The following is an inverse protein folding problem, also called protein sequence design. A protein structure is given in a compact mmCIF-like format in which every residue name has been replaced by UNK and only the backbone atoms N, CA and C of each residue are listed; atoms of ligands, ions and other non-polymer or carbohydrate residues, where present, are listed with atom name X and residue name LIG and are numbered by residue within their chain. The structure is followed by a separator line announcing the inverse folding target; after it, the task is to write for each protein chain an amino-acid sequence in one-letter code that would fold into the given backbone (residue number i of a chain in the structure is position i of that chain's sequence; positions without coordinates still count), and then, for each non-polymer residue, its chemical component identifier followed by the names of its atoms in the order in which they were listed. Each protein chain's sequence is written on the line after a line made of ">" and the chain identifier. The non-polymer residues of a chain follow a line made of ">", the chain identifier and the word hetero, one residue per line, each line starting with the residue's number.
data_IF_425330892364
#
_entry.id   IF_425330892364
#
_cell.length_a   1.000
_cell.length_b   1.000
_cell.length_c   1.000
_cell.angle_alpha   90.00
_cell.angle_beta   90.00
_cell.angle_gamma   90.00
#
_symmetry.space_group_name_H-M   'P 1'
#
loop_
_entity.id
_entity.type
_entity.pdbx_description
1 polymer ?
#
# COMPACT_ATOMS: atom_id res chain seq x y z
N UNK A 1 -10.39 10.82 24.03
CA UNK A 1 -9.33 10.38 24.75
C UNK A 1 -8.22 9.36 23.59
N UNK A 2 -7.15 9.54 22.84
CA UNK A 2 -7.01 9.11 21.88
C UNK A 2 -6.05 7.96 21.81
N UNK A 3 -7.15 6.58 21.76
CA UNK A 3 -6.46 5.50 21.60
C UNK A 3 -4.87 5.14 21.11
N UNK A 4 -5.27 5.64 20.26
CA UNK A 4 -4.20 5.53 18.89
C UNK A 4 -2.73 5.99 19.36
N UNK A 5 -2.87 6.93 20.39
CA UNK A 5 -1.38 7.79 20.78
C UNK A 5 -1.11 7.09 21.83
N UNK A 6 -1.83 5.94 22.17
CA UNK A 6 -1.37 4.77 23.44
C UNK A 6 -1.12 3.46 23.30
N UNK A 7 -1.46 3.32 21.43
CA UNK A 7 -1.27 2.06 21.06
C UNK A 7 0.17 2.57 19.95
N UNK A 8 0.41 3.29 19.99
CA UNK A 8 1.57 3.51 18.93
C UNK A 8 3.20 2.92 19.65
N UNK A 9 3.64 3.65 20.99
CA UNK A 9 4.65 3.02 21.78
C UNK A 9 4.63 1.64 22.18
N UNK A 10 3.65 1.11 22.89
CA UNK A 10 3.29 -0.25 23.20
C UNK A 10 3.35 -1.20 22.64
N UNK A 11 2.54 -0.99 21.11
CA UNK A 11 2.02 -1.77 19.39
C UNK A 11 3.42 -2.15 19.01
N UNK A 12 4.66 -0.75 18.98
CA UNK A 12 5.53 -0.73 18.44
C UNK A 12 6.40 -1.61 19.45
N UNK A 13 6.31 -1.22 20.75
CA UNK A 13 7.42 -2.30 21.66
C UNK A 13 7.01 -3.80 21.83
N UNK A 14 5.85 -3.93 21.26
CA UNK A 14 5.48 -5.59 21.54
C UNK A 14 5.61 -6.17 19.96
N UNK A 15 5.57 -5.21 19.02
CA UNK A 15 5.82 -5.67 17.51
C UNK A 15 7.27 -6.09 17.75
N UNK A 16 7.90 -4.90 18.27
CA UNK A 16 10.23 -4.81 17.89
C UNK A 16 10.26 -6.27 18.93
N UNK A 17 9.53 -6.34 20.43
CA UNK A 17 9.48 -7.52 21.18
C UNK A 17 9.46 -9.11 20.03
N UNK A 18 8.05 -8.98 19.58
CA UNK A 18 7.73 -10.46 18.49
C UNK A 18 8.30 -10.45 17.45
N UNK A 19 8.71 -9.30 16.89
CA UNK A 19 10.40 -9.63 15.87
C UNK A 19 11.28 -9.98 16.40
N UNK A 20 11.91 -9.28 17.06
CA UNK A 20 13.11 -9.85 17.94
C UNK A 20 13.09 -11.52 18.05
N UNK A 21 12.02 -11.46 18.87
CA UNK A 21 11.74 -13.16 19.15
C UNK A 21 11.66 -14.00 18.38
N UNK A 22 10.89 -13.48 16.92
CA UNK A 22 11.10 -14.28 16.07
C UNK A 22 12.14 -14.11 15.29
N UNK A 23 12.81 -13.34 15.31
CA UNK A 23 14.38 -13.11 14.55
C UNK A 23 15.28 -14.30 15.32
N UNK A 24 15.29 -14.36 16.97
CA UNK A 24 15.98 -15.30 17.42
C UNK A 24 15.66 -16.51 17.37
N UNK A 25 14.47 -16.59 17.40
CA UNK A 25 13.90 -18.33 17.29
C UNK A 25 14.12 -18.68 15.84
N UNK A 26 14.45 -17.77 14.60
CA UNK A 26 14.42 -17.95 13.19
C UNK A 26 15.85 -17.89 13.14
N UNK A 27 16.56 -17.49 13.73
CA UNK A 27 18.15 -17.80 13.64
C UNK A 27 19.00 -19.12 14.63
N UNK A 28 17.75 -19.91 15.40
CA UNK A 28 18.38 -20.90 15.72
C UNK A 28 17.63 -22.18 15.30
N UNK A 29 17.14 -21.82 13.79
CA UNK A 29 16.29 -23.14 13.05
C UNK A 29 16.75 -22.97 11.60
N UNK A 30 16.71 -24.10 11.25
CA UNK A 30 17.18 -24.22 9.66
C UNK A 30 15.95 -23.83 8.40
N UNK A 31 15.20 -22.51 8.82
CA UNK A 31 14.56 -22.09 8.52
C UNK A 31 14.91 -20.42 7.59
N UNK A 32 14.94 -20.05 6.11
CA UNK A 32 15.71 -18.89 6.15
C UNK A 32 13.93 -18.23 5.15
N UNK A 33 14.12 -17.16 6.04
CA UNK A 33 12.91 -16.14 5.82
C UNK A 33 13.60 -14.85 5.33
N UNK A 34 13.53 -15.08 3.86
CA UNK A 34 14.30 -13.26 3.20
C UNK A 34 12.40 -12.10 3.29
N UNK A 35 13.13 -11.51 4.09
CA UNK A 35 12.33 -10.21 3.79
C UNK A 35 12.70 -9.58 3.02
N UNK A 36 11.97 -8.76 2.26
CA UNK A 36 12.12 -7.34 1.89
C UNK A 36 12.58 -6.68 2.36
N UNK A 37 13.88 -5.54 1.85
CA UNK A 37 14.35 -4.74 2.50
C UNK A 37 13.46 -3.56 2.33
N UNK A 38 12.78 -2.66 3.25
CA UNK A 38 11.92 -1.44 3.62
C UNK A 38 12.57 -0.24 4.02
N UNK A 39 12.13 0.58 2.92
CA UNK A 39 12.92 1.97 3.36
C UNK A 39 12.50 2.45 5.24
N UNK A 40 13.77 2.65 6.07
CA UNK A 40 13.11 3.15 7.06
C UNK A 40 12.55 4.62 7.01
N UNK A 41 11.24 4.59 7.86
CA UNK A 41 10.11 5.36 7.94
C UNK A 41 10.20 6.59 9.15
N UNK A 42 10.44 7.66 8.65
CA UNK A 42 10.12 8.96 9.32
C UNK A 42 9.00 8.92 10.24
N UNK A 43 9.23 8.54 11.46
CA UNK A 43 8.37 8.57 12.41
C UNK A 43 7.46 9.96 12.82
N UNK A 44 8.12 10.97 12.70
CA UNK A 44 7.85 12.22 12.60
C UNK A 44 6.84 12.78 11.14
N UNK A 45 7.27 12.34 9.96
CA UNK A 45 6.93 12.68 9.20
C UNK A 45 5.35 11.72 9.00
N UNK A 46 5.11 10.53 9.63
CA UNK A 46 4.16 9.78 9.44
C UNK A 46 3.23 9.95 10.10
N UNK A 47 3.69 10.55 11.86
CA UNK A 47 2.46 11.02 12.59
C UNK A 47 1.85 12.56 11.81
N UNK A 48 2.61 13.42 11.43
CA UNK A 48 2.13 14.58 10.91
C UNK A 48 1.19 14.39 9.78
N UNK A 49 1.53 13.67 8.70
CA UNK A 49 0.39 12.77 7.74
C UNK A 49 -0.77 12.17 8.16
N UNK A 50 -0.35 10.97 9.22
CA UNK A 50 -1.77 10.56 9.65
C UNK A 50 -2.47 11.52 10.90
N UNK A 51 -2.11 12.54 11.07
CA UNK A 51 -2.98 13.81 11.80
C UNK A 51 -3.55 14.52 10.36
N UNK A 52 -2.97 15.16 9.48
CA UNK A 52 -3.67 15.34 8.54
C UNK A 52 -4.91 14.76 7.44
N UNK A 53 -4.36 13.49 7.72
CA UNK A 53 -5.65 12.63 7.27
C UNK A 53 -6.99 12.66 8.03
N UNK A 54 -6.62 12.32 9.74
CA UNK A 54 -7.82 12.43 10.62
C UNK A 54 -8.79 13.35 11.02
N UNK A 55 -7.68 14.71 10.42
CA UNK A 55 -8.11 15.81 11.16
C UNK A 55 -9.05 16.34 9.52
N UNK A 56 -9.04 15.43 8.28
CA UNK A 56 -9.29 16.04 7.24
C UNK A 56 -8.70 17.09 6.50
N UNK A 57 -7.52 17.26 6.25
CA UNK A 57 -6.93 18.64 6.00
C UNK A 57 -5.80 18.31 4.68
N UNK A 58 -5.86 19.70 4.01
CA UNK A 58 -5.14 19.40 3.36
C UNK A 58 -3.72 19.74 3.72
N UNK A 59 -3.27 18.90 2.58
CA UNK A 59 -1.29 19.01 3.05
C UNK A 59 -0.76 19.61 1.66
N UNK A 60 0.12 20.42 2.22
CA UNK A 60 1.71 20.70 1.31
C UNK A 60 2.54 20.39 1.42
N UNK A 61 3.46 19.96 0.73
CA UNK A 61 4.61 19.41 0.73
C UNK A 61 5.38 19.12 -0.54
N UNK A 62 7.06 19.61 -0.61
CA UNK A 62 7.84 19.17 -1.62
C UNK A 62 8.12 17.75 -2.14
N UNK A 63 7.93 17.48 -3.16
CA UNK A 63 8.11 16.23 -4.11
C UNK A 63 8.91 16.50 -4.94
N UNK A 64 10.10 14.86 -4.34
CA UNK A 64 11.99 14.83 -5.46
C UNK A 64 11.32 13.82 -6.09
N UNK A 65 11.00 14.06 -7.35
CA UNK A 65 10.43 13.08 -8.97
C UNK A 65 11.36 13.49 -10.08
N UNK A 66 12.60 13.65 -9.97
CA UNK A 66 13.13 14.76 -10.88
C UNK A 66 13.47 15.46 -10.09
N UNK A 67 13.21 16.90 -10.80
CA UNK A 67 13.01 18.16 -10.33
C UNK A 67 12.17 18.51 -9.26
N UNK A 68 12.62 19.00 -7.90
CA UNK A 68 11.44 18.98 -7.02
C UNK A 68 9.99 19.86 -7.40
N UNK A 69 9.15 19.35 -7.16
CA UNK A 69 8.15 20.52 -7.12
C UNK A 69 6.90 20.40 -5.87
N UNK A 70 6.30 21.70 -6.04
CA UNK A 70 5.24 21.60 -4.85
C UNK A 70 4.39 20.94 -5.18
N UNK A 71 3.60 20.10 -4.52
CA UNK A 71 1.80 19.73 -4.05
C UNK A 71 1.10 19.86 -3.23
N UNK A 72 0.11 20.05 -3.21
CA UNK A 72 -1.11 20.66 -2.42
C UNK A 72 -1.56 19.49 -2.69
N UNK A 73 -2.49 18.68 -1.19
CA UNK A 73 -3.36 17.66 -1.87
C UNK A 73 -4.54 17.41 -0.80
N UNK A 74 -5.49 16.42 -0.52
CA UNK A 74 -6.36 15.93 0.03
C UNK A 74 -5.56 14.54 0.64
N UNK A 75 -5.25 14.68 1.81
CA UNK A 75 -4.60 12.97 2.23
C UNK A 75 -5.76 12.24 2.62
N UNK A 76 -5.94 10.78 1.86
CA UNK A 76 -6.63 10.28 2.17
C UNK A 76 -5.97 9.02 2.88
N UNK A 77 -5.07 7.96 2.93
CA UNK A 77 -4.64 6.68 3.09
C UNK A 77 -2.81 7.06 3.17
N UNK A 78 -2.21 6.37 3.94
CA UNK A 78 -0.97 5.71 3.95
C UNK A 78 -0.93 3.94 3.57
N UNK A 79 -0.50 4.03 2.98
CA UNK A 79 -0.32 2.34 2.28
C UNK A 79 1.06 1.99 1.87
N UNK A 80 1.44 0.66 2.62
CA UNK A 80 2.97 0.11 2.68
C UNK A 80 2.91 -1.45 1.34
N UNK A 81 3.17 -0.79 0.53
CA UNK A 81 3.45 -1.54 -1.11
C UNK A 81 5.17 -2.04 -0.93
N UNK A 82 5.28 -3.04 -1.58
CA UNK A 82 6.31 -3.71 -2.32
C UNK A 82 8.14 -2.78 -1.52
N UNK A 83 7.78 -2.66 -0.06
CA UNK A 83 8.84 -2.17 0.87
C UNK A 83 8.77 -0.83 0.95
N UNK A 84 8.05 -0.54 0.25
CA UNK A 84 7.29 1.60 0.17
C UNK A 84 6.58 1.75 1.18
N UNK A 85 6.50 2.87 1.55
CA UNK A 85 4.98 3.41 2.04
C UNK A 85 4.99 4.57 1.12
N UNK A 86 3.62 5.15 0.91
CA UNK A 86 2.96 5.96 -0.07
C UNK A 86 2.06 6.86 0.85
N UNK A 87 2.01 8.03 0.73
CA UNK A 87 0.95 8.57 1.08
C UNK A 87 -0.02 8.79 -0.50
N UNK A 88 -1.21 8.45 -0.59
CA UNK A 88 -2.28 8.31 -1.40
C UNK A 88 -3.53 9.49 -1.12
N UNK A 89 -3.56 10.22 -2.25
CA UNK A 89 -4.87 11.29 -1.77
C UNK A 89 -4.70 12.25 -3.27
N UNK A 90 -6.28 12.74 -3.24
CA UNK A 90 -5.94 13.82 -4.20
C UNK A 90 -5.61 15.01 -4.59
N UNK A 91 -4.89 15.21 -5.37
CA UNK A 91 -4.23 15.97 -6.18
C UNK A 91 -5.22 17.41 -6.16
N UNK A 92 -5.16 18.40 -5.60
CA UNK A 92 -5.62 19.87 -5.34
C UNK A 92 -5.47 20.68 -6.51
N UNK A 93 -4.44 20.58 -7.66
CA UNK A 93 -4.05 20.90 -8.95
C UNK A 93 -4.98 20.24 -9.68
N UNK A 94 -5.07 18.72 -10.12
CA UNK A 94 -5.93 18.26 -10.85
C UNK A 94 -7.17 17.55 -10.88
N UNK A 95 -7.06 17.41 -9.63
CA UNK A 95 -8.06 16.42 -9.12
C UNK A 95 -8.03 15.33 -9.32
N UNK A 96 -6.96 14.70 -9.59
CA UNK A 96 -6.73 13.12 -9.82
C UNK A 96 -5.86 12.71 -8.47
N UNK A 97 -6.67 11.48 -8.54
CA UNK A 97 -5.56 10.49 -6.91
C UNK A 97 -4.58 10.11 -7.30
N UNK A 98 -3.00 10.36 -6.61
CA UNK A 98 -1.95 10.16 -6.89
C UNK A 98 -1.79 9.74 -5.22
N UNK A 99 -0.23 9.55 -5.84
CA UNK A 99 0.48 7.91 -4.77
C UNK A 99 1.92 8.94 -4.64
N UNK A 100 2.82 9.13 -3.42
CA UNK A 100 3.89 10.04 -3.25
C UNK A 100 4.55 9.06 -2.42
N UNK A 101 5.46 8.63 -2.60
CA UNK A 101 6.16 8.05 -1.94
C UNK A 101 6.87 8.44 -0.61
N UNK A 102 6.83 8.44 0.63
CA UNK A 102 7.12 9.17 1.80
C UNK A 102 8.49 9.17 2.14
N UNK A 103 9.97 8.61 1.35
CA UNK A 103 10.76 8.97 1.46
C UNK A 103 11.25 9.87 0.31
N UNK A 104 10.53 10.65 -0.65
CA UNK A 104 10.64 11.55 -1.49
C UNK A 104 9.65 12.78 -0.93
N UNK A 105 9.26 13.21 0.02
CA UNK A 105 8.09 14.03 0.91
C UNK A 105 9.00 14.62 1.67
N UNK A 106 9.54 15.96 1.62
CA UNK A 106 9.68 16.96 2.16
C UNK A 106 8.62 18.22 2.72
N UNK A 107 9.36 18.78 3.99
CA UNK A 107 8.60 20.34 4.28
C UNK A 107 7.20 20.24 4.54
N UNK A 108 6.78 18.82 4.81
CA UNK A 108 5.09 18.46 4.83
C UNK A 108 4.56 19.46 6.03
N UNK A 109 3.47 20.12 5.63
CA UNK A 109 2.98 21.39 5.93
C UNK A 109 1.20 20.91 6.10
N UNK A 110 0.67 20.63 7.43
CA UNK A 110 -0.75 20.75 7.10
C UNK A 110 -1.76 22.07 7.07
N UNK A 111 -2.27 22.16 6.33
CA UNK A 111 -3.09 23.75 6.20
C UNK A 111 -4.65 23.61 6.88
N UNK A 112 -4.46 24.46 7.41
CA UNK A 112 -5.75 24.73 7.78
C UNK A 112 -7.16 24.71 6.69
N UNK A 113 -7.15 24.72 5.80
CA UNK A 113 -8.27 23.97 5.16
C UNK A 113 -8.59 23.03 4.93
N UNK A 114 -9.84 22.55 5.32
CA UNK A 114 -10.61 21.35 5.45
C UNK A 114 -10.94 20.75 4.06
N UNK A 115 -11.11 19.34 3.88
CA UNK A 115 -11.57 18.43 2.64
C UNK A 115 -13.05 18.15 3.00
N UNK A 116 -13.89 17.38 2.39
CA UNK A 116 -14.80 16.84 2.51
C UNK A 116 -14.65 15.69 2.91
N UNK A 117 -14.85 14.57 1.59
CA UNK A 117 -14.79 13.17 1.40
C UNK A 117 -13.67 12.90 0.74
N UNK A 118 -14.06 11.42 1.26
CA UNK A 118 -13.00 10.42 1.04
C UNK A 118 -13.22 9.51 -0.01
N UNK A 119 -12.65 9.14 -1.28
CA UNK A 119 -13.61 8.35 -2.25
C UNK A 119 -14.53 6.81 -1.48
N UNK A 120 -15.43 6.38 -1.52
CA UNK A 120 -16.18 5.49 -0.95
C UNK A 120 -15.44 4.28 -1.39
N UNK A 121 -15.02 3.95 -2.67
CA UNK A 121 -14.23 3.16 -3.19
C UNK A 121 -12.61 2.97 -3.14
N UNK A 122 -12.30 3.71 -2.43
CA UNK A 122 -10.77 4.15 -2.47
C UNK A 122 -10.10 2.74 -1.57
N UNK A 123 -10.90 2.27 -0.33
CA UNK A 123 -10.35 1.10 -0.05
C UNK A 123 -10.27 0.12 -0.88
N UNK A 124 -11.61 -0.49 -1.15
CA UNK A 124 -11.69 -1.57 -1.87
C UNK A 124 -10.87 -1.33 -3.35
N UNK A 125 -10.36 -0.15 -3.62
CA UNK A 125 -9.38 -0.17 -5.07
C UNK A 125 -8.19 -0.69 -4.80
N UNK A 126 -7.45 -0.13 -3.34
CA UNK A 126 -6.45 -0.43 -3.14
C UNK A 126 -6.03 -1.47 -2.82
N UNK A 127 -7.08 -2.45 -1.75
CA UNK A 127 -6.92 -4.03 -1.77
C UNK A 127 -7.17 -4.81 -3.20
N UNK A 128 -7.93 -4.23 -3.85
CA UNK A 128 -8.13 -5.06 -4.92
C UNK A 128 -6.90 -4.73 -6.12
N UNK A 129 -5.82 -4.08 -6.10
CA UNK A 129 -4.94 -4.00 -6.52
C UNK A 129 -3.85 -4.87 -6.66
N UNK A 130 -3.17 -5.46 -7.37
CA UNK A 130 -1.97 -6.12 -7.60
C UNK A 130 -0.08 -5.08 -7.12
N UNK A 131 -0.83 -4.12 -7.66
CA UNK A 131 0.77 -2.92 -7.37
C UNK A 131 -0.45 -1.25 -6.75
N UNK A 132 0.92 -0.78 -6.60
CA UNK A 132 0.54 0.56 -6.01
C UNK A 132 -0.04 1.41 -6.73
N UNK A 133 -0.01 1.14 -8.48
CA UNK A 133 -0.33 2.11 -8.72
C UNK A 133 -1.62 1.58 -9.81
N UNK A 134 -3.05 1.36 -8.16
CA UNK A 134 -4.01 1.14 -8.79
C UNK A 134 -5.34 2.21 -9.36
N UNK A 135 -6.33 1.57 -10.17
CA UNK A 135 -7.14 2.60 -10.34
C UNK A 135 -8.59 2.10 -9.44
N UNK A 136 -8.93 3.20 -9.67
CA UNK A 136 -10.67 3.45 -8.81
C UNK A 136 -11.47 2.79 -9.79
N UNK A 137 -11.09 2.09 -11.13
CA UNK A 137 -11.55 1.97 -12.54
C UNK A 137 -10.75 0.66 -12.57
N UNK A 138 -11.58 -0.23 -12.64
CA UNK A 138 -10.62 -1.87 -12.45
C UNK A 138 -11.38 -2.31 -13.99
N UNK A 139 -11.28 -2.22 -14.97
CA UNK A 139 -11.88 -2.34 -16.37
C UNK A 139 -11.18 -3.41 -17.20
N UNK A 140 -9.52 -3.29 -17.03
CA UNK A 140 -8.97 -4.33 -17.18
C UNK A 140 -9.14 -5.69 -16.82
N UNK A 141 -9.66 -6.41 -17.99
CA UNK A 141 -9.53 -7.88 -17.47
C UNK A 141 -8.15 -8.24 -17.87
N UNK A 142 -7.16 -8.86 -17.34
CA UNK A 142 -5.87 -10.22 -17.85
C UNK A 142 -6.62 -11.29 -17.81
N UNK A 143 -6.47 -12.11 -18.69
CA UNK A 143 -6.12 -13.26 -18.99
C UNK A 143 -4.96 -14.12 -19.46
N UNK A 144 -4.53 -14.73 -18.46
CA UNK A 144 -3.17 -15.96 -18.76
C UNK A 144 -3.47 -16.97 -18.77
N UNK A 145 -2.20 -18.16 -19.43
CA UNK A 145 -2.44 -19.12 -19.82
C UNK A 145 -1.30 -20.01 -18.63
N UNK A 146 -1.93 -20.86 -17.13
CA UNK A 146 -0.40 -21.24 -16.50
C UNK A 146 -0.38 -22.36 -16.86
N UNK A 147 0.88 -23.18 -17.01
CA UNK A 147 1.05 -24.71 -17.74
C UNK A 147 1.14 -25.45 -16.11
N UNK A 148 0.79 -26.66 -16.70
CA UNK A 148 0.69 -27.70 -15.54
C UNK A 148 1.33 -27.55 -14.55
N UNK A 149 2.64 -28.11 -14.58
CA UNK A 149 3.43 -27.47 -13.51
C UNK A 149 3.67 -26.12 -12.33
N UNK A 150 3.23 -25.19 -12.76
CA UNK A 150 2.83 -24.10 -12.10
C UNK A 150 1.43 -23.69 -11.53
N UNK A 151 0.91 -24.65 -11.94
CA UNK A 151 -0.74 -24.32 -11.82
C UNK A 151 -1.25 -24.37 -10.14
N UNK A 152 -0.40 -25.68 -9.54
CA UNK A 152 -0.13 -25.87 -8.30
C UNK A 152 -0.06 -24.67 -7.36
N UNK A 153 0.73 -23.50 -7.29
CA UNK A 153 0.85 -22.06 -6.69
C UNK A 153 -0.09 -21.74 -6.92
N UNK A 154 -1.23 -21.43 -8.12
CA UNK A 154 -2.07 -20.53 -8.47
C UNK A 154 -3.56 -20.96 -7.68
N UNK A 155 -3.09 -22.49 -7.64
CA UNK A 155 -4.77 -23.47 -7.09
C UNK A 155 -4.43 -22.83 -5.43
N UNK A 156 -2.89 -23.13 -4.80
CA UNK A 156 -2.69 -22.83 -3.15
C UNK A 156 -3.03 -21.53 -2.87
N UNK A 157 -2.83 -20.47 -3.47
CA UNK A 157 -3.10 -19.03 -3.09
C UNK A 157 -3.61 -18.29 -4.22
N UNK A 158 -4.69 -17.09 -4.61
CA UNK A 158 -4.70 -15.80 -5.01
C UNK A 158 -3.18 -15.47 -4.72
N UNK A 159 -2.23 -15.20 -6.23
CA UNK A 159 -1.26 -14.39 -6.74
C UNK A 159 -1.51 -12.66 -7.06
N UNK A 160 -2.73 -12.72 -7.67
CA UNK A 160 -3.48 -11.62 -7.92
C UNK A 160 -4.35 -11.46 -6.89
N UNK A 161 -5.50 -10.14 -6.40
CA UNK A 161 -6.38 -9.60 -5.25
C UNK A 161 -7.26 -10.41 -6.06
N UNK A 162 -7.94 -10.13 -7.03
CA UNK A 162 -9.14 -10.38 -7.41
C UNK A 162 -8.90 -11.88 -8.70
N UNK A 163 -7.97 -12.51 -8.70
CA UNK A 163 -7.66 -13.97 -9.11
C UNK A 163 -8.95 -14.55 -9.14
N UNK A 164 -9.43 -15.25 -10.55
CA UNK A 164 -10.29 -16.44 -10.36
C UNK A 164 -9.57 -17.26 -11.51
N UNK A 165 -10.03 -18.79 -11.19
CA UNK A 165 -9.79 -20.00 -11.81
C UNK A 165 -11.13 -20.17 -12.98
N UNK A 166 -10.37 -19.69 -14.53
CA UNK A 166 -11.81 -19.42 -15.24
C UNK A 166 -11.97 -20.66 -15.92
N UNK A 167 -10.58 -21.78 -16.24
CA UNK A 167 -10.89 -23.30 -16.52
C UNK A 167 -9.42 -23.68 -15.83
N UNK A 168 -9.86 -25.16 -16.16
CA UNK A 168 -8.70 -26.09 -15.68
C UNK A 168 -8.76 -27.15 -16.85
N UNK A 169 -7.74 -27.49 -17.50
CA UNK A 169 -7.78 -28.31 -18.66
C UNK A 169 -7.35 -29.86 -18.48
N UNK A 170 -7.46 -30.70 -19.16
CA UNK A 170 -7.04 -32.07 -19.06
C UNK A 170 -5.76 -32.31 -18.93
N UNK A 171 -4.81 -31.64 -19.29
CA UNK A 171 -3.27 -31.33 -19.20
C UNK A 171 -2.78 -30.89 -17.85
N UNK A 172 -3.91 -30.08 -17.71
CA UNK A 172 -3.58 -29.89 -15.61
C UNK A 172 -3.37 -28.16 -15.85
N UNK A 173 -2.84 -27.59 -16.97
CA UNK A 173 -3.36 -25.99 -17.30
C UNK A 173 -4.15 -25.15 -16.81
N UNK A 174 -3.78 -24.13 -16.26
CA UNK A 174 -5.36 -23.44 -15.77
C UNK A 174 -4.75 -22.17 -16.95
N UNK A 175 -6.33 -21.56 -16.75
CA UNK A 175 -6.60 -20.47 -17.04
C UNK A 175 -7.17 -19.41 -16.44
N UNK A 176 -6.19 -18.46 -15.81
CA UNK A 176 -6.72 -17.57 -14.78
C UNK A 176 -6.69 -16.05 -15.58
N UNK A 177 -8.19 -15.41 -14.50
CA UNK A 177 -8.11 -14.12 -15.01
C UNK A 177 -8.09 -13.36 -13.76
N UNK A 178 -7.72 -12.25 -13.73
CA UNK A 178 -7.60 -11.03 -12.82
C UNK A 178 -8.00 -9.65 -13.43
N UNK A 179 -8.74 -8.88 -12.81
CA UNK A 179 -9.08 -7.34 -12.65
C UNK A 179 -7.45 -6.18 -12.53
N UNK A 180 -7.37 -5.63 -13.47
CA UNK A 180 -6.27 -4.72 -12.82
C UNK A 180 -6.99 -3.06 -13.59
N UNK A 181 -6.61 -2.18 -13.01
CA UNK A 181 -6.77 -0.64 -13.57
C UNK A 181 -5.68 -0.25 -14.22
N UNK A 182 -6.25 0.51 -15.12
CA UNK A 182 -5.34 1.22 -15.92
C UNK A 182 -4.09 2.29 -15.69
#
# INVERSE_FOLDING_TARGET
>A
RNVVGQLGRPFQKAADGLFNSLYDAASSMPVYVRMDESIPLDSSLLNRIVKSIRLKKIAGFYYKSGKPHQVNMEPYRVVHFGGFWYLVGKDTGDSVIKRYALDRISDFKMARTPFRKIPENLDSAIQGSANIWFSTDQNLVVKISVDASSSGYFKRRKVFPTQEITEEREDGSLIVTFRVGR
#
